data_IF_414411544486
#
_entry.id   IF_414411544486
#
_cell.length_a   1.000
_cell.length_b   1.000
_cell.length_c   1.000
_cell.angle_alpha   90.00
_cell.angle_beta   90.00
_cell.angle_gamma   90.00
#
_symmetry.space_group_name_H-M   'P 1'
#
loop_
_entity.id
_entity.type
_entity.pdbx_description
1 polymer ?
#
# COMPACT_ATOMS: atom_id res chain seq x y z
N UNK A 1 -48.25 -19.86 0.84
CA UNK A 1 -46.59 -19.44 0.59
C UNK A 1 -45.51 -20.29 0.33
N UNK A 2 -45.13 -20.79 -0.71
CA UNK A 2 -44.10 -22.06 -0.55
C UNK A 2 -43.07 -20.86 -0.56
N UNK A 3 -42.26 -21.49 0.44
CA UNK A 3 -41.09 -20.51 0.81
C UNK A 3 -39.90 -20.56 0.09
N UNK A 4 -38.94 -19.47 0.27
CA UNK A 4 -38.07 -19.09 -0.64
C UNK A 4 -36.82 -20.61 -1.26
N UNK A 5 -37.41 -22.01 -1.08
CA UNK A 5 -36.35 -22.90 -1.14
C UNK A 5 -36.73 -23.51 -2.67
N UNK A 6 -38.24 -23.24 -3.06
CA UNK A 6 -38.65 -23.84 -4.23
C UNK A 6 -37.51 -23.12 -5.77
N UNK A 7 -36.88 -22.01 -4.97
CA UNK A 7 -36.03 -21.24 -6.15
C UNK A 7 -34.59 -21.53 -6.22
N UNK A 8 -34.22 -21.89 -5.02
CA UNK A 8 -32.62 -22.57 -4.78
C UNK A 8 -32.56 -24.02 -5.40
N UNK A 9 -33.18 -25.09 -5.60
CA UNK A 9 -33.49 -26.20 -5.83
C UNK A 9 -32.80 -26.48 -7.29
N UNK A 10 -33.26 -25.39 -8.53
CA UNK A 10 -33.27 -25.35 -9.67
C UNK A 10 -32.30 -24.25 -10.18
N UNK A 11 -31.09 -25.38 -10.84
CA UNK A 11 -30.21 -24.10 -11.04
C UNK A 11 -30.58 -22.41 -12.28
N UNK A 12 -31.40 -22.79 -12.74
CA UNK A 12 -31.56 -21.87 -14.33
C UNK A 12 -32.92 -21.39 -13.98
N UNK A 13 -33.55 -21.18 -13.12
CA UNK A 13 -34.43 -20.50 -12.62
C UNK A 13 -34.70 -19.20 -11.96
N UNK A 14 -35.06 -17.91 -12.33
CA UNK A 14 -35.21 -16.99 -11.50
C UNK A 14 -36.35 -16.85 -10.79
N UNK A 15 -35.65 -16.50 -9.83
CA UNK A 15 -36.90 -16.02 -8.19
C UNK A 15 -37.49 -14.37 -8.97
N UNK A 16 -38.48 -15.14 -8.14
CA UNK A 16 -39.65 -13.64 -8.23
C UNK A 16 -39.15 -12.33 -8.24
N UNK A 17 -38.08 -11.97 -7.74
CA UNK A 17 -37.35 -10.75 -8.20
C UNK A 17 -36.81 -10.57 -9.46
N UNK A 18 -37.12 -11.49 -10.51
CA UNK A 18 -36.19 -11.53 -11.70
C UNK A 18 -34.51 -11.63 -11.08
N UNK A 19 -33.93 -12.71 -10.09
CA UNK A 19 -32.44 -12.75 -9.81
C UNK A 19 -32.30 -14.26 -9.88
N UNK A 20 -31.32 -14.57 -10.50
CA UNK A 20 -30.42 -16.06 -10.15
C UNK A 20 -29.48 -16.05 -9.14
N UNK A 21 -30.37 -16.90 -8.30
CA UNK A 21 -29.91 -17.43 -7.22
C UNK A 21 -28.72 -18.12 -6.88
N UNK A 22 -28.37 -18.74 -7.73
CA UNK A 22 -26.85 -20.01 -7.98
C UNK A 22 -26.00 -18.95 -8.90
N UNK A 23 -26.06 -17.64 -9.40
CA UNK A 23 -24.88 -16.84 -9.72
C UNK A 23 -24.56 -15.87 -8.41
N UNK A 24 -25.61 -15.96 -7.74
CA UNK A 24 -25.36 -14.69 -6.37
C UNK A 24 -24.29 -15.77 -5.63
N UNK A 25 -24.91 -16.87 -5.59
CA UNK A 25 -23.87 -17.93 -4.61
C UNK A 25 -22.79 -18.17 -5.35
N UNK A 26 -22.68 -18.19 -6.54
CA UNK A 26 -21.08 -18.67 -6.73
C UNK A 26 -20.37 -17.24 -6.71
N UNK A 27 -21.05 -15.39 -6.46
CA UNK A 27 -20.10 -14.64 -6.18
C UNK A 27 -20.28 -14.87 -4.27
N UNK A 28 -20.93 -15.41 -3.78
CA UNK A 28 -20.33 -15.01 -2.11
C UNK A 28 -19.28 -16.39 -2.33
N UNK A 29 -19.15 -17.35 -2.69
CA UNK A 29 -18.35 -18.60 -2.92
C UNK A 29 -17.06 -17.86 -3.23
N UNK A 30 -17.03 -16.42 -3.99
CA UNK A 30 -15.51 -16.13 -4.22
C UNK A 30 -15.15 -15.54 -3.23
N UNK A 31 -16.18 -14.81 -2.25
CA UNK A 31 -15.70 -13.90 -0.93
C UNK A 31 -15.42 -15.33 -0.32
N UNK A 32 -16.12 -15.77 -0.14
CA UNK A 32 -15.62 -17.05 0.88
C UNK A 32 -14.40 -17.49 0.86
N UNK A 33 -13.70 -17.83 -0.14
CA UNK A 33 -12.19 -18.75 -0.34
C UNK A 33 -11.32 -17.50 -0.05
N UNK A 34 -11.79 -16.66 0.66
CA UNK A 34 -10.71 -15.64 1.74
C UNK A 34 -9.47 -15.94 1.11
N UNK A 35 -9.74 -15.48 -0.46
CA UNK A 35 -7.88 -14.89 -1.13
C UNK A 35 -8.66 -13.40 -1.82
N UNK A 36 -7.88 -12.33 -1.59
CA UNK A 36 -7.61 -11.32 -2.48
C UNK A 36 -6.59 -11.48 -2.89
N UNK A 37 -7.08 -10.33 -4.97
CA UNK A 37 -6.67 -10.28 -5.98
C UNK A 37 -6.75 -9.08 -6.46
N UNK A 38 -5.78 -8.39 -6.87
CA UNK A 38 -5.54 -7.01 -7.37
C UNK A 38 -5.14 -7.19 -8.82
N UNK A 39 -5.88 -6.47 -9.91
CA UNK A 39 -5.10 -6.05 -11.07
C UNK A 39 -4.95 -4.83 -11.21
N UNK A 40 -3.77 -4.43 -12.00
CA UNK A 40 -3.27 -2.90 -12.37
C UNK A 40 -2.91 -2.98 -13.54
N UNK A 41 -3.44 -2.30 -14.59
CA UNK A 41 -2.60 -1.76 -15.92
C UNK A 41 -1.65 -0.47 -15.82
N UNK A 42 -0.86 -0.95 -15.85
CA UNK A 42 0.42 0.40 -16.22
C UNK A 42 0.63 1.02 -18.00
N UNK A 43 1.27 1.87 -18.25
CA UNK A 43 1.33 2.40 -19.61
C UNK A 43 2.41 1.11 -20.40
N UNK A 44 3.20 0.49 -20.13
CA UNK A 44 3.57 -0.54 -20.69
C UNK A 44 3.84 -2.34 -20.35
N UNK A 45 3.22 -2.10 -19.38
CA UNK A 45 2.69 -3.67 -18.31
C UNK A 45 1.09 -3.36 -17.96
N UNK A 46 0.96 -4.80 -17.66
CA UNK A 46 -0.39 -5.03 -16.85
C UNK A 46 0.47 -6.34 -15.82
N UNK A 47 -0.58 -5.98 -14.39
CA UNK A 47 0.09 -6.78 -13.05
C UNK A 47 -0.98 -7.18 -12.65
N UNK A 48 -1.10 -8.84 -12.07
CA UNK A 48 -2.05 -9.27 -11.48
C UNK A 48 -1.62 -9.53 -10.21
N UNK A 49 -2.32 -9.70 -9.03
CA UNK A 49 -1.29 -9.65 -7.92
C UNK A 49 -2.31 -10.69 -7.11
N UNK A 50 -2.00 -11.94 -6.25
CA UNK A 50 -3.17 -12.49 -5.31
C UNK A 50 -2.65 -12.80 -4.29
N UNK A 51 -2.82 -13.04 -3.23
CA UNK A 51 -2.28 -13.17 -1.81
C UNK A 51 -1.86 -14.61 -1.57
N UNK A 52 -1.11 -15.27 -1.13
CA UNK A 52 -0.33 -16.60 -0.89
C UNK A 52 -0.66 -17.07 0.41
N UNK A 53 -1.70 -17.59 0.36
CA UNK A 53 -1.97 -18.81 2.05
C UNK A 53 -1.57 -20.38 1.64
N UNK A 54 -0.69 -20.28 2.35
CA UNK A 54 -0.06 -21.80 2.66
C UNK A 54 -0.87 -22.02 4.16
N UNK A 55 -1.62 -22.42 4.60
CA UNK A 55 -2.12 -23.10 5.86
C UNK A 55 -1.28 -23.97 6.42
N UNK A 56 -0.80 -24.77 6.01
CA UNK A 56 0.24 -25.60 6.95
C UNK A 56 1.40 -25.71 6.13
N UNK A 57 2.61 -25.84 7.77
CA UNK A 57 4.14 -25.84 6.77
C UNK A 57 4.19 -27.09 6.37
N UNK A 58 3.53 -28.03 6.35
CA UNK A 58 4.07 -29.94 5.34
C UNK A 58 3.40 -29.31 3.69
N UNK A 59 2.32 -28.79 3.61
CA UNK A 59 2.22 -27.98 2.64
C UNK A 59 3.50 -27.54 1.51
N UNK A 60 3.86 -28.17 0.15
CA UNK A 60 4.69 -27.27 -0.65
C UNK A 60 4.26 -25.81 -1.21
N UNK A 61 4.82 -25.26 -1.05
CA UNK A 61 4.23 -24.04 -1.43
C UNK A 61 4.45 -23.84 -2.49
N UNK A 62 5.13 -24.11 -3.46
CA UNK A 62 5.42 -24.37 -5.08
C UNK A 62 4.11 -24.72 -5.75
N UNK A 63 3.10 -25.71 -4.80
CA UNK A 63 2.21 -26.36 -5.37
C UNK A 63 0.59 -25.63 -5.13
N UNK A 64 1.08 -24.45 -4.89
CA UNK A 64 0.11 -23.46 -4.29
C UNK A 64 -0.03 -22.39 -5.44
N UNK A 65 -1.03 -22.23 -6.11
CA UNK A 65 -0.92 -20.87 -7.15
C UNK A 65 -2.61 -20.08 -7.00
N UNK A 66 -2.43 -19.36 -7.09
CA UNK A 66 -4.06 -18.73 -8.07
C UNK A 66 -3.57 -17.74 -9.29
N UNK A 67 -2.29 -17.77 -10.05
CA UNK A 67 -1.98 -17.42 -11.16
C UNK A 67 -1.91 -18.11 -11.83
N UNK A 68 -2.37 -18.31 -13.35
CA UNK A 68 -2.33 -19.16 -14.30
C UNK A 68 -1.74 -18.58 -15.36
N UNK A 69 -0.85 -19.06 -16.01
CA UNK A 69 -0.82 -18.96 -17.87
C UNK A 69 -1.74 -19.67 -18.77
N UNK A 70 -2.53 -18.64 -19.44
CA UNK A 70 -3.37 -19.16 -20.44
C UNK A 70 -2.35 -19.26 -21.40
N UNK A 71 -2.01 -18.61 -22.09
CA UNK A 71 -1.02 -18.76 -23.52
C UNK A 71 0.22 -18.00 -23.16
N UNK A 72 1.37 -17.90 -24.12
CA UNK A 72 2.78 -17.36 -24.11
C UNK A 72 2.47 -16.20 -23.41
N UNK A 73 0.99 -15.31 -24.07
CA UNK A 73 0.98 -13.83 -24.28
C UNK A 73 -0.32 -13.63 -23.37
N UNK A 74 -1.07 -14.48 -22.98
CA UNK A 74 -1.81 -14.20 -21.62
C UNK A 74 -2.08 -14.76 -20.51
N UNK A 75 -2.17 -14.21 -19.42
CA UNK A 75 -2.21 -15.08 -17.90
C UNK A 75 -3.22 -14.42 -17.10
N UNK A 76 -3.50 -15.39 -16.09
CA UNK A 76 -4.57 -14.54 -15.46
C UNK A 76 -4.59 -14.90 -14.11
N UNK A 77 -5.40 -14.28 -12.83
CA UNK A 77 -5.45 -14.58 -11.44
C UNK A 77 -6.58 -14.92 -11.55
N UNK A 78 -6.67 -16.14 -10.43
CA UNK A 78 -8.31 -16.58 -10.43
C UNK A 78 -9.01 -16.60 -9.14
N UNK A 79 -9.67 -15.82 -8.78
CA UNK A 79 -10.14 -15.70 -6.94
C UNK A 79 -11.09 -16.40 -7.19
N UNK A 80 -11.61 -17.44 -6.06
CA UNK A 80 -12.93 -18.42 -5.37
C UNK A 80 -12.51 -19.58 -5.31
N UNK A 81 -13.55 -20.89 -5.53
CA UNK A 81 -12.85 -21.69 -5.80
C UNK A 81 -11.58 -22.44 -6.78
N UNK A 82 -10.77 -22.79 -5.91
CA UNK A 82 -9.28 -23.62 -6.33
C UNK A 82 -9.98 -24.46 -7.77
N UNK A 83 -10.56 -25.67 -7.22
CA UNK A 83 -10.81 -26.43 -8.11
C UNK A 83 -11.53 -25.85 -9.39
N UNK A 84 -12.22 -25.27 -9.54
CA UNK A 84 -12.85 -24.16 -10.91
C UNK A 84 -12.40 -23.84 -11.11
N UNK A 85 -10.97 -22.81 -10.23
CA UNK A 85 -9.88 -22.03 -11.73
C UNK A 85 -8.82 -23.24 -11.92
N UNK A 86 -8.67 -23.90 -11.61
CA UNK A 86 -8.04 -24.83 -12.73
C UNK A 86 -8.74 -25.95 -13.56
N UNK A 87 -9.78 -26.09 -13.69
CA UNK A 87 -10.54 -26.52 -14.35
C UNK A 87 -11.15 -25.35 -15.58
N UNK A 88 -11.50 -24.20 -14.61
CA UNK A 88 -11.71 -23.14 -15.90
C UNK A 88 -10.27 -22.56 -16.91
N UNK A 89 -9.12 -22.98 -16.08
CA UNK A 89 -7.78 -22.59 -16.86
C UNK A 89 -7.34 -23.46 -17.34
N UNK A 90 -7.55 -24.68 -17.93
CA UNK A 90 -7.30 -25.62 -18.43
C UNK A 90 -8.42 -25.64 -19.64
N UNK A 91 -10.12 -24.80 -19.53
CA UNK A 91 -10.62 -24.25 -20.75
C UNK A 91 -10.39 -23.82 -21.70
N UNK A 92 -9.53 -22.28 -20.32
CA UNK A 92 -9.21 -21.33 -21.24
C UNK A 92 -7.93 -21.34 -21.67
N UNK A 93 -6.96 -22.37 -21.72
CA UNK A 93 -6.09 -22.99 -22.46
C UNK A 93 -6.35 -23.95 -23.58
N UNK A 94 -7.59 -24.70 -23.55
CA UNK A 94 -7.83 -25.23 -24.41
C UNK A 94 -8.62 -24.21 -26.07
N UNK A 95 -9.42 -23.30 -25.28
CA UNK A 95 -9.67 -22.05 -26.44
C UNK A 95 -8.61 -21.37 -26.94
N UNK A 96 -7.66 -21.29 -25.70
CA UNK A 96 -6.61 -20.41 -26.41
C UNK A 96 -5.88 -20.92 -27.76
N UNK A 97 -5.47 -22.57 -27.18
CA UNK A 97 -5.10 -23.05 -28.07
C UNK A 97 -5.93 -23.15 -29.51
N UNK A 98 -6.45 -23.49 -29.32
CA UNK A 98 -7.63 -23.99 -31.03
C UNK A 98 -8.07 -22.39 -31.54
N UNK A 99 -7.96 -21.33 -30.82
CA UNK A 99 -7.58 -20.28 -31.79
C UNK A 99 -6.38 -20.15 -32.37
N UNK A 100 -4.93 -20.20 -32.10
CA UNK A 100 -4.30 -20.14 -31.84
C UNK A 100 -3.72 -21.13 -33.32
N UNK A 101 -4.46 -22.27 -33.16
CA UNK A 101 -4.24 -23.30 -34.25
C UNK A 101 -5.39 -22.85 -35.38
N UNK A 102 -6.34 -21.92 -35.66
CA UNK A 102 -7.29 -21.46 -36.28
C UNK A 102 -6.74 -21.14 -36.99
N UNK A 103 -6.00 -19.52 -36.56
CA UNK A 103 -5.93 -18.09 -37.25
C UNK A 103 -4.24 -17.89 -37.22
N UNK A 104 -3.42 -18.85 -36.73
CA UNK A 104 -1.88 -18.57 -36.30
C UNK A 104 -1.35 -17.89 -35.80
N UNK A 105 -1.98 -16.80 -34.87
CA UNK A 105 -1.60 -16.27 -34.08
C UNK A 105 -2.65 -16.45 -32.38
N UNK A 106 -1.47 -15.62 -31.47
CA UNK A 106 -2.20 -15.50 -30.33
C UNK A 106 -3.18 -15.10 -29.79
N UNK A 107 -4.09 -15.70 -29.57
CA UNK A 107 -5.30 -15.19 -29.16
C UNK A 107 -5.63 -13.97 -28.28
N UNK A 108 -6.27 -12.78 -28.77
CA UNK A 108 -6.82 -11.33 -28.35
C UNK A 108 -7.15 -11.41 -26.79
N UNK A 109 -6.47 -10.91 -26.02
CA UNK A 109 -6.96 -10.94 -24.42
C UNK A 109 -8.41 -10.06 -24.51
N UNK A 110 -9.03 -9.50 -25.18
CA UNK A 110 -10.45 -8.95 -25.25
C UNK A 110 -11.34 -10.26 -25.99
N UNK A 111 -11.04 -10.94 -26.74
CA UNK A 111 -11.68 -12.20 -27.56
C UNK A 111 -11.55 -13.08 -26.29
N UNK A 112 -10.59 -13.54 -25.85
CA UNK A 112 -10.42 -14.93 -24.74
C UNK A 112 -11.28 -14.50 -23.99
N UNK A 113 -11.38 -12.98 -23.29
CA UNK A 113 -12.12 -12.60 -22.11
C UNK A 113 -13.83 -12.67 -22.73
N UNK A 114 -14.03 -12.27 -23.76
CA UNK A 114 -15.41 -12.67 -24.36
C UNK A 114 -15.62 -13.53 -24.58
N UNK A 115 -15.09 -14.67 -25.17
CA UNK A 115 -14.93 -15.82 -24.95
C UNK A 115 -15.47 -16.85 -23.94
N UNK A 116 -14.59 -16.39 -22.86
CA UNK A 116 -14.27 -17.20 -21.12
C UNK A 116 -16.21 -16.69 -20.50
N UNK A 117 -16.61 -15.49 -20.97
CA UNK A 117 -17.96 -14.84 -20.29
C UNK A 117 -18.57 -15.57 -21.31
N UNK A 118 -18.77 -16.09 -22.41
CA UNK A 118 -19.90 -16.62 -22.75
C UNK A 118 -19.95 -18.15 -22.04
N UNK A 119 -18.93 -19.01 -22.43
CA UNK A 119 -18.66 -20.36 -21.46
C UNK A 119 -19.30 -20.02 -19.74
N UNK A 120 -18.84 -18.92 -19.42
CA UNK A 120 -19.39 -19.12 -18.04
C UNK A 120 -21.18 -18.49 -17.71
N UNK A 121 -21.43 -17.89 -18.91
CA UNK A 121 -22.94 -17.59 -18.93
C UNK A 121 -23.74 -18.57 -19.51
N UNK A 122 -23.18 -19.56 -20.24
CA UNK A 122 -24.02 -21.18 -20.77
C UNK A 122 -24.39 -21.87 -19.39
N UNK A 123 -23.66 -21.90 -18.35
CA UNK A 123 -23.16 -22.48 -17.05
C UNK A 123 -24.36 -21.82 -16.05
N UNK A 124 -25.17 -20.42 -16.37
CA UNK A 124 -26.28 -19.80 -16.05
C UNK A 124 -27.32 -20.07 -16.95
N UNK A 125 -27.69 -20.85 -17.62
CA UNK A 125 -28.67 -21.42 -18.34
C UNK A 125 -28.93 -22.63 -18.34
N UNK A 126 -28.29 -23.52 -18.51
CA UNK A 126 -27.80 -24.89 -18.05
C UNK A 126 -28.40 -25.96 -16.84
N UNK A 127 -29.57 -26.33 -17.03
CA UNK A 127 -30.65 -27.28 -15.94
C UNK A 127 -29.46 -28.18 -15.14
N UNK A 128 -28.34 -28.44 -15.91
CA UNK A 128 -27.35 -29.65 -15.29
C UNK A 128 -26.15 -29.31 -15.03
N UNK A 129 -25.92 -27.79 -14.97
CA UNK A 129 -24.43 -27.43 -14.55
C UNK A 129 -24.82 -25.89 -13.61
N UNK A 130 -24.13 -26.52 -12.85
CA UNK A 130 -23.60 -25.43 -11.46
C UNK A 130 -22.50 -24.12 -12.14
N UNK A 131 -23.05 -23.07 -12.11
CA UNK A 131 -22.00 -21.95 -12.40
C UNK A 131 -20.52 -21.68 -11.73
N UNK A 132 -19.59 -21.65 -12.45
CA UNK A 132 -18.00 -21.48 -12.11
C UNK A 132 -17.64 -20.16 -10.80
N UNK A 133 -17.53 -20.86 -9.49
CA UNK A 133 -16.74 -20.12 -8.89
C UNK A 133 -16.26 -19.03 -8.32
N UNK A 134 -15.94 -19.00 -9.91
CA UNK A 134 -14.26 -17.84 -9.77
C UNK A 134 -14.46 -16.52 -10.31
N UNK A 135 -14.23 -15.77 -10.19
CA UNK A 135 -13.69 -14.29 -10.82
C UNK A 135 -12.42 -14.28 -11.94
N UNK A 136 -12.12 -14.26 -13.01
CA UNK A 136 -10.76 -14.94 -13.87
C UNK A 136 -10.57 -13.19 -13.75
N UNK A 137 -8.80 -12.51 -13.92
CA UNK A 137 -8.32 -11.64 -14.11
C UNK A 137 -7.68 -11.81 -14.76
N UNK A 138 -7.83 -10.93 -16.37
CA UNK A 138 -6.68 -11.53 -17.16
C UNK A 138 -5.86 -9.94 -17.68
N UNK A 139 -4.70 -10.45 -18.15
CA UNK A 139 -3.79 -9.54 -18.20
C UNK A 139 -3.24 -9.77 -19.68
N UNK A 140 -2.76 -9.05 -20.45
CA UNK A 140 -1.86 -9.47 -21.94
C UNK A 140 -1.07 -7.54 -22.20
N UNK A 141 -0.18 -7.83 -23.42
CA UNK A 141 0.65 -6.91 -24.10
C UNK A 141 0.34 -6.96 -25.21
N UNK A 142 -0.87 -6.37 -25.80
CA UNK A 142 -0.81 -6.30 -27.01
C UNK A 142 -0.06 -5.57 -27.91
N UNK A 143 -0.04 -6.17 -29.13
CA UNK A 143 1.10 -5.45 -30.37
C UNK A 143 0.48 -3.69 -30.52
N UNK A 144 -1.19 -4.03 -30.77
CA UNK A 144 -1.89 -2.68 -31.31
C UNK A 144 -2.59 -1.69 -30.40
N UNK A 145 -2.93 -2.32 -29.30
CA UNK A 145 -3.43 -1.84 -28.33
C UNK A 145 -2.70 -1.48 -27.19
N UNK A 146 -1.55 -1.95 -26.94
CA UNK A 146 -0.79 -2.05 -25.60
C UNK A 146 -1.32 -2.96 -24.44
N UNK A 147 -1.08 -2.50 -23.17
CA UNK A 147 -1.21 -3.77 -21.74
C UNK A 147 -2.88 -3.53 -22.02
N UNK A 148 -3.47 -4.88 -21.80
CA UNK A 148 -4.51 -5.19 -21.40
C UNK A 148 -5.05 -5.36 -19.88
N UNK A 149 -6.44 -5.52 -19.45
CA UNK A 149 -6.99 -5.73 -17.89
C UNK A 149 -8.42 -6.11 -18.33
N UNK A 150 -8.51 -7.46 -18.21
CA UNK A 150 -10.10 -7.96 -18.26
C UNK A 150 -10.44 -8.15 -17.09
N UNK A 151 -11.41 -7.93 -16.37
CA UNK A 151 -11.99 -9.03 -15.89
C UNK A 151 -13.06 -9.72 -16.22
N UNK A 152 -13.38 -10.80 -15.49
CA UNK A 152 -14.65 -12.05 -16.23
C UNK A 152 -15.42 -12.33 -14.71
N UNK A 153 -16.65 -12.97 -14.75
CA UNK A 153 -17.41 -12.96 -13.82
C UNK A 153 -18.15 -14.37 -13.89
N UNK A 154 -18.74 -14.80 -12.89
CA UNK A 154 -19.76 -16.37 -13.00
C UNK A 154 -21.02 -15.94 -13.77
N UNK A 155 -21.61 -14.67 -13.53
CA UNK A 155 -22.29 -14.29 -14.82
C UNK A 155 -22.50 -14.21 -16.08
N UNK A 156 -21.19 -14.05 -16.91
CA UNK A 156 -20.29 -13.90 -18.14
C UNK A 156 -20.51 -12.78 -18.27
N UNK A 157 -20.29 -12.00 -17.61
CA UNK A 157 -20.61 -10.21 -17.96
C UNK A 157 -18.14 -10.38 -17.47
N UNK A 158 -18.13 -9.61 -18.92
CA UNK A 158 -16.69 -9.05 -19.09
C UNK A 158 -16.77 -7.77 -19.21
N UNK A 159 -15.63 -6.89 -18.84
CA UNK A 159 -15.06 -5.96 -18.87
C UNK A 159 -13.76 -5.49 -19.04
N UNK A 160 -12.88 -4.44 -19.50
CA UNK A 160 -11.71 -4.02 -19.66
C UNK A 160 -11.92 -2.98 -18.22
N UNK A 161 -10.41 -2.54 -17.60
CA UNK A 161 -10.33 -2.39 -16.42
C UNK A 161 -9.13 -1.83 -16.37
N UNK A 162 -8.97 -0.57 -15.84
CA UNK A 162 -7.57 0.48 -15.48
C UNK A 162 -6.83 -0.35 -14.05
N UNK A 163 -7.76 -0.47 -13.48
CA UNK A 163 -7.64 -1.56 -12.12
C UNK A 163 -8.75 -2.18 -11.46
N UNK A 164 -8.26 -3.20 -11.22
CA UNK A 164 -9.75 -4.03 -10.41
C UNK A 164 -9.44 -5.07 -9.33
N UNK A 165 -10.05 -5.42 -8.45
CA UNK A 165 -9.85 -6.21 -7.63
C UNK A 165 -10.86 -7.78 -7.57
N UNK A 166 -10.62 -8.65 -6.74
CA UNK A 166 -11.55 -9.46 -6.16
C UNK A 166 -11.48 -10.44 -5.35
N UNK A 167 -12.45 -10.72 -4.33
CA UNK A 167 -12.00 -11.05 -3.02
C UNK A 167 -13.08 -10.35 -1.70
N UNK A 168 -12.94 -11.07 -0.41
CA UNK A 168 -13.59 -10.17 0.47
C UNK A 168 -13.79 -9.15 0.91
N UNK A 169 -12.53 -7.83 0.32
CA UNK A 169 -12.65 -6.43 0.42
C UNK A 169 -12.51 -5.93 -0.95
N UNK A 170 -13.30 -6.43 -1.72
CA UNK A 170 -13.03 -5.91 -3.28
C UNK A 170 -13.22 -4.23 -3.34
N UNK A 171 -14.46 -3.95 -2.65
CA UNK A 171 -14.85 -2.79 -2.59
C UNK A 171 -14.19 -1.62 -2.17
N UNK A 172 -13.23 -2.12 -1.20
CA UNK A 172 -12.40 -1.54 -0.70
C UNK A 172 -10.95 -0.92 -1.65
N UNK A 173 -10.56 -2.08 -1.96
CA UNK A 173 -9.72 -2.59 -3.03
C UNK A 173 -9.65 -1.24 -4.18
N UNK A 174 -11.56 -1.51 -4.70
CA UNK A 174 -11.82 -0.41 -6.11
C UNK A 174 -11.59 1.10 -5.35
N UNK A 175 -12.17 1.43 -4.41
CA UNK A 175 -11.94 2.83 -3.69
C UNK A 175 -10.60 3.51 -3.81
N UNK A 176 -9.76 2.41 -2.83
CA UNK A 176 -8.34 2.55 -3.22
C UNK A 176 -7.73 3.11 -4.48
N UNK A 177 -8.06 2.29 -5.46
CA UNK A 177 -7.38 2.29 -6.58
C UNK A 177 -8.22 3.59 -7.56
N UNK A 178 -9.51 3.41 -7.36
CA UNK A 178 -9.73 4.82 -7.64
C UNK A 178 -9.18 6.63 -7.36
N UNK A 179 -9.00 6.34 -5.94
CA UNK A 179 -8.26 7.76 -5.39
C UNK A 179 -6.47 7.20 -6.24
N UNK A 180 -6.24 6.75 -6.61
CA UNK A 180 -4.65 6.30 -7.08
C UNK A 180 -4.23 6.46 -8.50
N UNK A 181 -5.54 6.40 -9.25
CA UNK A 181 -5.47 6.28 -10.38
C UNK A 181 -6.51 7.43 -11.29
N UNK A 182 -7.14 8.74 -9.87
CA UNK A 182 -7.90 9.31 -10.68
C UNK A 182 -7.48 10.25 -11.90
N UNK A 183 -8.19 10.50 -12.67
CA UNK A 183 -7.89 10.90 -13.72
C UNK A 183 -6.80 10.99 -14.61
N UNK A 184 -6.17 8.90 -14.71
CA UNK A 184 -5.51 8.63 -15.50
C UNK A 184 -5.72 7.65 -15.98
N UNK A 185 -5.41 6.85 -17.23
CA UNK A 185 -5.97 6.04 -18.32
C UNK A 185 -5.15 4.69 -17.84
N UNK A 186 -3.95 4.86 -17.13
CA UNK A 186 -3.35 3.76 -16.53
C UNK A 186 -2.46 3.94 -15.19
N UNK A 187 -1.83 3.16 -14.50
CA UNK A 187 -0.27 3.37 -13.46
C UNK A 187 0.35 4.10 -13.94
N UNK A 188 1.36 5.03 -13.72
CA UNK A 188 2.39 5.86 -14.05
C UNK A 188 3.13 5.11 -13.65
N UNK A 189 4.52 5.52 -14.18
CA UNK A 189 6.02 5.23 -14.15
C UNK A 189 6.02 3.67 -14.30
N UNK A 190 7.07 2.67 -14.68
CA UNK A 190 7.26 1.30 -15.24
C UNK A 190 6.81 0.38 -14.90
N UNK A 191 7.01 -0.72 -14.57
CA UNK A 191 6.70 -1.94 -14.43
C UNK A 191 7.07 -1.48 -13.02
N UNK A 192 7.72 -1.47 -12.23
CA UNK A 192 8.02 -1.44 -10.68
C UNK A 192 7.08 -0.49 -10.01
N UNK A 193 6.91 0.33 -10.28
CA UNK A 193 5.55 1.43 -10.08
C UNK A 193 4.30 0.72 -10.16
N UNK A 194 4.00 0.16 -11.27
CA UNK A 194 3.21 -0.65 -10.90
C UNK A 194 3.08 -1.78 -10.49
N UNK A 195 3.56 -3.21 -9.84
CA UNK A 195 4.06 -3.55 -8.93
C UNK A 195 3.46 -2.82 -7.72
N UNK A 196 4.43 -2.31 -7.55
CA UNK A 196 3.97 -1.59 -5.98
C UNK A 196 2.88 -0.88 -5.58
N UNK A 197 2.36 -0.25 -6.82
CA UNK A 197 0.61 0.00 -6.67
C UNK A 197 0.19 -1.00 -6.05
N UNK A 198 -0.11 -1.96 -6.90
CA UNK A 198 -0.50 -3.64 -6.65
C UNK A 198 -0.70 -3.94 -5.52
N UNK A 199 0.95 -3.91 -4.71
CA UNK A 199 1.07 -4.28 -3.35
C UNK A 199 0.70 -3.47 -2.32
N UNK A 200 0.91 -2.22 -2.83
CA UNK A 200 0.48 -1.17 -1.61
C UNK A 200 -0.86 -1.20 -1.50
N UNK A 201 -1.77 -1.20 -2.59
CA UNK A 201 -3.52 -1.46 -2.33
C UNK A 201 -3.89 -2.85 -1.70
N UNK A 202 -3.09 -3.74 -1.87
CA UNK A 202 -3.31 -5.48 -1.22
C UNK A 202 -3.20 -4.68 0.15
N UNK A 203 -2.04 -4.42 0.49
CA UNK A 203 -1.58 -4.10 1.89
C UNK A 203 -2.52 -2.59 2.41
N UNK A 204 -2.92 -1.82 2.26
CA UNK A 204 -3.67 -0.90 2.69
C UNK A 204 -5.40 -1.47 2.94
N UNK A 205 -5.35 -2.30 2.38
CA UNK A 205 -7.51 -2.98 2.05
C UNK A 205 -7.29 -3.76 3.66
N UNK A 206 -5.85 -4.74 3.33
CA UNK A 206 -5.77 -5.90 4.33
C UNK A 206 -5.55 -5.61 5.31
N UNK A 207 -4.66 -3.89 5.77
CA UNK A 207 -4.11 -3.93 6.60
C UNK A 207 -3.14 -4.49 7.46
N UNK A 208 -2.13 -4.79 6.51
CA UNK A 208 -1.06 -6.19 6.64
C UNK A 208 -0.20 -5.90 5.60
N UNK A 209 1.10 -6.16 6.25
CA UNK A 209 2.26 -6.22 5.04
C UNK A 209 2.42 -7.46 4.71
N UNK A 210 2.56 -7.74 3.26
CA UNK A 210 3.44 -9.25 2.94
C UNK A 210 4.59 -9.49 3.09
N UNK A 211 5.63 -10.64 3.44
CA UNK A 211 6.51 -10.99 2.76
C UNK A 211 6.60 -11.05 1.21
N UNK A 212 7.42 -11.64 0.95
CA UNK A 212 7.49 -12.00 -0.59
C UNK A 212 6.66 -13.37 -1.03
N UNK A 213 6.97 -14.07 0.12
CA UNK A 213 6.65 -16.06 0.24
C UNK A 213 4.61 -15.95 0.25
N UNK A 214 4.36 -14.41 0.87
CA UNK A 214 2.63 -14.70 1.33
C UNK A 214 1.65 -13.99 0.08
N UNK A 215 2.95 -13.90 -1.43
CA UNK A 215 1.85 -12.89 -2.71
C UNK A 215 2.72 -13.56 -3.43
N UNK A 216 1.63 -13.91 -4.64
CA UNK A 216 1.91 -14.02 -6.25
C UNK A 216 1.80 -13.02 -7.00
N UNK A 217 2.83 -12.78 -8.01
CA UNK A 217 2.84 -11.75 -8.69
C UNK A 217 2.40 -12.57 -10.47
N UNK A 218 1.83 -12.02 -11.59
CA UNK A 218 1.69 -12.14 -13.15
C UNK A 218 2.12 -11.07 -13.71
N UNK A 219 2.45 -11.11 -14.11
CA UNK A 219 2.98 -9.65 -14.99
C UNK A 219 3.26 -9.68 -16.73
N UNK A 220 2.85 -9.10 -17.30
CA UNK A 220 3.21 -9.00 -19.09
C UNK A 220 3.68 -7.33 -19.20
N UNK A 221 4.81 -7.69 -19.70
CA UNK A 221 5.81 -6.27 -19.99
C UNK A 221 6.86 -6.11 -18.64
N UNK A 222 7.05 -7.26 -18.09
CA UNK A 222 7.86 -7.15 -17.02
C UNK A 222 9.45 -7.13 -17.39
N UNK A 223 10.16 -7.22 -16.25
CA UNK A 223 11.63 -7.92 -16.50
C UNK A 223 12.11 -8.99 -17.20
N UNK A 224 12.95 -8.83 -18.14
CA UNK A 224 13.14 -10.12 -19.34
C UNK A 224 13.83 -11.20 -18.30
N UNK A 225 13.52 -12.41 -18.60
CA UNK A 225 13.64 -13.66 -17.99
C UNK A 225 15.01 -13.66 -18.08
N UNK A 226 15.89 -13.47 -19.12
CA UNK A 226 17.72 -13.43 -18.82
C UNK A 226 18.32 -12.67 -18.68
N UNK A 227 17.80 -11.74 -17.02
CA UNK A 227 18.26 -10.91 -16.72
C UNK A 227 18.81 -9.92 -17.38
N UNK A 228 18.76 -9.31 -19.07
CA UNK A 228 19.02 -8.21 -19.62
C UNK A 228 17.97 -8.00 -18.82
N UNK A 229 18.73 -6.22 -19.40
CA UNK A 229 17.98 -5.02 -19.30
C UNK A 229 16.95 -4.66 -20.39
N UNK A 230 15.88 -4.15 -20.10
CA UNK A 230 14.73 -4.13 -21.14
C UNK A 230 13.56 -5.43 -20.17
N UNK A 231 12.36 -4.88 -21.19
CA UNK A 231 10.73 -5.37 -20.49
C UNK A 231 11.04 -6.88 -21.59
N UNK A 232 9.70 -7.65 -21.21
CA UNK A 232 9.36 -8.74 -22.08
C UNK A 232 7.79 -8.53 -22.13
N UNK A 233 7.59 -9.21 -23.65
CA UNK A 233 5.80 -8.71 -23.61
C UNK A 233 5.16 -9.77 -23.40
N UNK A 234 5.67 -10.97 -23.16
CA UNK A 234 5.30 -12.47 -23.06
C UNK A 234 4.69 -12.64 -21.44
N UNK A 235 3.59 -13.12 -20.96
CA UNK A 235 3.16 -13.38 -19.35
C UNK A 235 4.29 -14.39 -18.37
N UNK A 236 4.60 -13.91 -17.72
CA UNK A 236 5.30 -15.14 -16.37
C UNK A 236 4.74 -14.15 -15.19
N UNK A 237 5.16 -14.94 -13.98
CA UNK A 237 5.65 -14.80 -12.46
C UNK A 237 6.40 -14.08 -12.19
N UNK A 238 6.51 -13.39 -11.67
CA UNK A 238 7.61 -13.13 -10.74
C UNK A 238 8.39 -13.92 -9.30
N UNK A 239 9.57 -13.84 -9.58
CA UNK A 239 10.45 -14.75 -8.32
C UNK A 239 10.04 -13.74 -7.21
N UNK A 240 10.53 -14.19 -6.33
CA UNK A 240 10.59 -13.95 -4.65
C UNK A 240 11.47 -12.55 -5.26
N UNK A 241 13.09 -13.12 -5.40
CA UNK A 241 14.20 -11.97 -5.58
C UNK A 241 13.64 -10.89 -6.29
N UNK A 242 12.79 -10.93 -7.33
CA UNK A 242 12.23 -9.97 -8.13
C UNK A 242 11.34 -8.80 -7.28
N UNK A 243 10.63 -9.50 -6.48
CA UNK A 243 9.20 -8.67 -5.52
C UNK A 243 10.35 -8.58 -5.04
N UNK A 244 11.10 -8.80 -3.93
CA UNK A 244 11.53 -7.80 -2.91
C UNK A 244 12.75 -6.55 -3.79
N UNK A 245 13.10 -6.66 -4.94
CA UNK A 245 14.12 -5.62 -5.30
C UNK A 245 12.97 -4.77 -5.74
N UNK A 246 11.74 -5.25 -6.48
CA UNK A 246 11.00 -3.72 -6.80
C UNK A 246 10.24 -2.96 -5.72
N UNK A 247 10.06 -3.54 -4.37
CA UNK A 247 9.96 -2.77 -3.03
C UNK A 247 11.44 -1.82 -2.11
N UNK A 248 12.43 -2.88 -2.47
CA UNK A 248 13.52 -1.79 -2.02
C UNK A 248 14.01 -1.01 -2.42
N UNK A 249 13.90 -0.52 -3.63
CA UNK A 249 14.21 1.16 -3.91
C UNK A 249 12.97 1.97 -3.48
N UNK A 250 11.67 1.86 -3.39
CA UNK A 250 11.29 2.36 -2.60
C UNK A 250 11.41 2.54 -1.14
N UNK A 251 12.01 2.35 -0.35
CA UNK A 251 12.26 1.76 0.79
C UNK A 251 13.14 2.25 1.21
N UNK A 252 14.38 2.26 -0.01
CA UNK A 252 15.45 3.11 0.37
C UNK A 252 15.24 4.95 -0.39
N UNK A 253 14.44 5.23 -1.27
CA UNK A 253 13.82 6.38 -1.57
C UNK A 253 13.10 7.08 -0.25
N UNK A 254 12.10 6.59 0.88
CA UNK A 254 11.49 6.75 2.05
C UNK A 254 12.01 6.71 3.07
N UNK A 255 13.27 6.23 2.49
CA UNK A 255 14.51 6.40 3.86
C UNK A 255 15.02 7.63 3.64
N UNK A 256 15.37 7.87 2.40
CA UNK A 256 16.30 9.39 2.18
C UNK A 256 15.39 10.59 2.24
N UNK A 257 13.95 10.66 1.85
CA UNK A 257 12.46 11.54 2.42
C UNK A 257 13.00 11.59 3.80
N UNK A 258 12.89 10.67 4.92
CA UNK A 258 12.66 11.06 5.94
C UNK A 258 13.97 11.44 6.84
N UNK A 259 15.04 10.96 6.28
CA UNK A 259 16.33 11.61 6.55
C UNK A 259 16.42 13.55 6.17
N UNK A 260 15.83 13.54 5.00
CA UNK A 260 16.06 15.11 4.47
C UNK A 260 15.18 15.94 5.49
N UNK A 261 13.77 15.38 5.51
CA UNK A 261 13.11 16.12 6.78
C UNK A 261 14.03 16.08 7.84
N UNK A 262 14.08 15.30 8.38
CA UNK A 262 14.72 15.21 9.88
C UNK A 262 16.21 16.22 9.66
N UNK A 263 17.25 16.18 8.78
CA UNK A 263 17.74 17.27 8.65
C UNK A 263 17.47 18.61 8.12
N UNK A 264 16.37 18.58 7.82
CA UNK A 264 15.73 20.28 7.52
C UNK A 264 14.96 20.70 9.24
N UNK A 265 14.65 19.85 9.90
CA UNK A 265 14.33 20.13 11.05
C UNK A 265 15.50 20.22 12.12
N UNK A 266 16.91 19.58 11.79
CA UNK A 266 17.68 19.96 12.59
C UNK A 266 18.37 21.27 12.58
N UNK A 267 18.26 21.60 11.04
CA UNK A 267 18.77 22.75 10.91
C UNK A 267 17.82 24.21 11.36
N UNK A 268 16.69 23.64 11.67
CA UNK A 268 15.65 24.83 12.71
C UNK A 268 16.11 24.52 13.81
N UNK A 269 16.26 23.80 14.70
CA UNK A 269 16.51 23.24 15.59
C UNK A 269 17.36 24.05 16.31
N UNK A 270 18.73 24.02 15.28
CA UNK A 270 19.92 24.09 15.76
C UNK A 270 20.27 26.01 15.50
N UNK A 271 19.22 26.45 14.41
CA UNK A 271 19.36 28.06 14.06
C UNK A 271 18.48 28.72 15.61
N UNK A 272 18.06 28.41 16.07
CA UNK A 272 16.98 29.25 17.50
C UNK A 272 18.23 29.64 18.51
N UNK A 273 17.46 30.97 18.82
CA UNK A 273 18.19 31.64 20.06
C UNK A 273 17.56 30.93 21.12
N UNK A 274 18.65 30.47 21.88
CA UNK A 274 18.48 29.33 23.32
C UNK A 274 19.21 30.67 24.42
N UNK A 275 19.88 31.42 24.17
CA UNK A 275 19.82 32.65 25.36
C UNK A 275 19.03 33.70 24.97
N UNK A 276 18.21 34.58 26.06
CA UNK A 276 17.93 35.94 25.70
C UNK A 276 19.01 37.54 25.39
N UNK A 277 18.52 38.18 25.36
CA UNK A 277 19.28 39.52 25.41
C UNK A 277 19.06 40.20 26.47
N UNK A 278 17.95 40.21 27.45
CA UNK A 278 18.11 40.48 28.57
C UNK A 278 18.48 39.16 29.51
N UNK A 279 19.17 39.27 30.28
CA UNK A 279 19.41 38.41 31.42
C UNK A 279 18.56 37.87 32.49
N UNK A 280 17.59 39.15 32.59
CA UNK A 280 16.55 38.90 33.82
C UNK A 280 15.42 37.68 33.33
N UNK A 281 15.77 37.69 31.96
CA UNK A 281 14.38 36.45 30.96
C UNK A 281 14.66 35.71 31.32
N UNK A 282 16.13 35.03 31.45
CA UNK A 282 16.74 33.79 31.32
C UNK A 282 15.84 32.95 32.38
N UNK A 283 15.66 32.96 33.13
CA UNK A 283 14.44 31.53 34.21
C UNK A 283 12.82 31.85 33.37
N UNK A 284 12.75 32.79 32.60
CA UNK A 284 11.21 32.42 32.13
C UNK A 284 10.64 31.63 31.51
N UNK A 285 9.34 31.14 31.25
CA UNK A 285 9.21 29.82 31.24
C UNK A 285 9.71 29.62 29.39
N UNK A 286 9.22 30.61 28.26
CA UNK A 286 9.64 30.53 27.00
C UNK A 286 11.23 30.01 26.80
N UNK A 287 11.70 30.72 27.42
CA UNK A 287 13.30 30.92 27.22
C UNK A 287 14.33 29.45 28.01
N UNK A 288 13.64 28.96 29.05
CA UNK A 288 13.85 27.53 29.99
C UNK A 288 13.23 26.74 28.84
N UNK A 289 11.80 26.83 27.85
CA UNK A 289 11.47 26.07 26.87
C UNK A 289 12.15 25.97 25.83
N UNK A 290 13.14 26.71 24.84
CA UNK A 290 13.90 26.86 24.07
C UNK A 290 15.37 26.19 24.30
N UNK A 291 15.77 26.70 25.81
CA UNK A 291 17.04 25.95 26.01
C UNK A 291 17.23 24.35 26.05
N UNK A 292 15.78 24.04 26.31
CA UNK A 292 15.39 22.56 26.77
C UNK A 292 15.41 21.62 25.33
N UNK A 293 14.94 22.82 24.18
CA UNK A 293 14.48 22.28 22.77
C UNK A 293 15.88 22.22 22.41
N UNK A 294 16.88 22.99 22.75
CA UNK A 294 18.13 23.07 22.12
C UNK A 294 19.05 21.84 22.40
N UNK A 295 19.05 21.60 23.97
CA UNK A 295 19.26 20.54 24.65
C UNK A 295 18.79 18.98 24.14
N UNK A 296 17.75 19.00 23.86
CA UNK A 296 16.82 17.90 23.04
C UNK A 296 17.37 17.51 21.68
N UNK A 297 17.59 18.31 21.24
CA UNK A 297 18.05 18.72 19.94
C UNK A 297 19.44 18.19 19.63
N UNK A 298 20.35 18.60 20.54
CA UNK A 298 22.04 18.09 20.48
C UNK A 298 22.12 16.48 21.29
N UNK A 299 20.64 16.31 21.97
CA UNK A 299 20.69 14.97 22.34
C UNK A 299 20.52 14.08 21.09
N UNK A 300 19.77 14.00 20.43
CA UNK A 300 19.29 13.48 19.31
C UNK A 300 20.34 12.93 18.02
N UNK A 301 21.01 14.56 17.77
CA UNK A 301 22.62 14.57 17.15
C UNK A 301 23.12 13.62 17.94
N UNK A 302 23.65 13.39 18.94
CA UNK A 302 24.53 12.53 19.25
C UNK A 302 24.41 10.97 19.62
N UNK A 303 23.24 10.87 19.78
CA UNK A 303 22.19 9.46 19.87
C UNK A 303 23.15 8.86 18.10
N UNK A 304 23.97 7.81 18.23
CA UNK A 304 24.33 6.84 17.22
C UNK A 304 22.74 6.18 16.51
N UNK A 305 23.24 6.58 15.11
CA UNK A 305 22.48 5.22 14.30
C UNK A 305 22.82 4.37 14.39
N UNK A 306 21.69 3.24 15.11
CA UNK A 306 22.09 1.64 15.74
C UNK A 306 21.89 1.08 14.46
N UNK A 307 23.55 0.54 14.31
CA UNK A 307 23.98 -0.34 13.15
C UNK A 307 23.51 -1.89 13.72
N UNK A 308 23.00 -2.30 14.35
CA UNK A 308 22.26 -3.44 14.77
C UNK A 308 21.70 -3.84 13.69
N UNK A 309 21.94 -4.95 12.79
CA UNK A 309 20.65 -5.01 12.04
C UNK A 309 20.72 -6.79 12.76
N UNK A 310 18.98 -7.17 12.82
CA UNK A 310 18.64 -8.93 12.68
C UNK A 310 19.48 -9.22 11.45
N UNK A 311 20.08 -10.38 11.86
CA UNK A 311 20.84 -10.80 10.86
C UNK A 311 18.98 -11.67 10.39
N UNK A 312 19.12 -11.64 8.76
CA UNK A 312 17.94 -11.95 8.20
C UNK A 312 18.52 -13.56 7.77
N UNK A 313 17.34 -14.29 8.10
CA UNK A 313 17.30 -15.68 7.30
C UNK A 313 16.66 -15.69 5.79
N UNK A 314 17.64 -15.37 4.82
CA UNK A 314 17.45 -15.53 3.68
C UNK A 314 18.42 -14.64 2.21
N UNK A 315 19.34 -14.41 2.43
CA UNK A 315 20.45 -13.88 1.56
C UNK A 315 20.75 -12.68 1.60
N UNK A 316 21.12 -12.33 0.60
CA UNK A 316 21.91 -10.85 0.42
C UNK A 316 20.63 -9.47 0.23
N UNK A 317 19.45 -9.95 -0.28
CA UNK A 317 18.18 -9.10 -0.62
C UNK A 317 17.58 -8.87 0.86
N UNK A 318 17.31 -10.24 1.80
CA UNK A 318 16.40 -9.76 2.96
C UNK A 318 16.85 -9.16 3.72
N UNK A 319 18.57 -9.44 3.61
CA UNK A 319 19.06 -8.71 4.89
C UNK A 319 19.32 -7.84 4.10
N UNK A 320 19.37 -7.17 3.07
CA UNK A 320 19.27 -5.40 2.73
C UNK A 320 17.89 -4.63 3.36
N UNK A 321 16.61 -5.61 2.59
CA UNK A 321 15.17 -5.31 3.24
C UNK A 321 15.19 -4.97 4.92
N UNK A 322 15.76 -6.05 5.90
CA UNK A 322 15.95 -5.90 7.19
C UNK A 322 16.70 -4.79 7.59
N UNK A 323 17.56 -4.40 7.33
CA UNK A 323 18.42 -3.25 6.91
C UNK A 323 17.69 -1.96 6.61
N UNK A 324 16.71 -1.67 5.29
CA UNK A 324 16.06 -0.74 5.23
C UNK A 324 15.12 -0.23 6.31
N UNK A 325 14.40 -1.51 6.46
CA UNK A 325 13.33 -1.65 8.24
C UNK A 325 13.59 -1.10 9.08
N UNK A 326 15.28 -1.41 9.23
CA UNK A 326 15.45 -0.77 10.56
C UNK A 326 15.96 0.56 10.40
N UNK A 327 16.61 0.87 9.08
CA UNK A 327 16.55 2.46 8.83
C UNK A 327 15.49 3.43 8.75
N UNK A 328 14.61 2.29 8.20
CA UNK A 328 13.33 3.40 8.09
C UNK A 328 12.68 3.67 9.67
N UNK A 329 12.63 2.52 10.63
CA UNK A 329 12.48 3.33 11.77
C UNK A 329 12.90 4.21 12.52
N UNK A 330 14.53 3.56 12.27
CA UNK A 330 15.24 4.81 13.04
C UNK A 330 15.17 6.64 12.12
N UNK A 331 15.23 6.85 11.09
CA UNK A 331 15.01 7.83 10.60
C UNK A 331 13.62 8.40 10.93
N UNK A 332 12.33 7.64 10.63
CA UNK A 332 11.01 8.00 11.28
C UNK A 332 11.27 8.57 12.86
N UNK A 333 11.74 7.79 13.38
CA UNK A 333 11.76 8.39 15.10
C UNK A 333 12.31 9.27 15.01
N UNK A 334 13.85 9.81 14.89
CA UNK A 334 14.35 10.62 14.59
C UNK A 334 13.69 12.52 13.79
N UNK A 335 12.97 11.65 13.12
CA UNK A 335 11.90 12.82 12.27
C UNK A 335 10.85 13.22 13.22
N UNK A 336 10.17 12.15 13.41
CA UNK A 336 9.05 12.28 14.82
C UNK A 336 9.54 13.34 16.10
N UNK A 337 10.28 12.93 16.74
CA UNK A 337 11.14 13.81 17.60
C UNK A 337 11.84 14.67 17.71
N UNK A 338 12.19 15.08 15.96
CA UNK A 338 12.56 16.48 16.03
C UNK A 338 11.33 17.39 15.51
N UNK A 339 10.43 16.84 14.57
CA UNK A 339 8.99 17.77 15.01
C UNK A 339 8.77 17.88 16.43
N UNK A 340 8.68 17.03 17.03
CA UNK A 340 8.46 17.44 18.59
C UNK A 340 9.07 18.99 19.16
N UNK A 341 10.39 18.54 18.99
CA UNK A 341 11.28 20.36 19.08
C UNK A 341 11.10 21.15 18.95
N UNK A 342 10.55 20.91 17.50
CA UNK A 342 10.73 22.01 16.41
C UNK A 342 9.17 22.79 16.79
N UNK A 343 7.69 22.10 17.34
CA UNK A 343 7.30 21.98 17.18
C UNK A 343 6.92 23.03 18.69
N UNK A 344 7.38 22.53 20.01
CA UNK A 344 7.75 23.16 21.09
C UNK A 344 8.49 24.31 21.27
N UNK A 345 9.71 24.22 20.24
CA UNK A 345 10.84 25.76 19.86
C UNK A 345 9.58 26.74 19.63
N UNK A 346 8.68 26.29 18.32
CA UNK A 346 8.14 27.38 17.39
C UNK A 346 6.89 27.96 18.63
N UNK A 347 6.12 27.01 19.97
CA UNK A 347 5.68 27.63 20.71
C UNK A 347 6.20 28.60 21.25
N UNK A 348 7.53 28.32 21.97
CA UNK A 348 8.31 29.13 23.14
C UNK A 348 8.70 30.65 22.34
N UNK A 349 9.21 30.55 20.66
CA UNK A 349 9.53 31.63 20.14
C UNK A 349 7.78 32.59 20.02
N UNK A 350 6.90 32.16 19.62
CA UNK A 350 5.57 32.77 19.75
C UNK A 350 5.08 33.15 21.56
N UNK A 351 5.45 32.58 22.35
CA UNK A 351 5.51 33.27 23.43
C UNK A 351 6.51 34.67 23.78
N UNK A 352 7.95 34.43 23.26
CA UNK A 352 8.83 35.47 23.14
C UNK A 352 8.31 36.55 22.49
N UNK A 353 7.59 36.42 21.70
CA UNK A 353 7.15 37.42 20.56
C UNK A 353 6.27 38.32 21.79
N UNK A 354 5.11 37.78 21.84
CA UNK A 354 3.74 37.90 22.15
C UNK A 354 4.06 39.19 23.67
N UNK A 355 5.42 38.48 24.47
CA UNK A 355 6.32 38.65 25.80
C UNK A 355 6.23 39.99 25.73
N UNK A 356 7.33 40.58 24.27
CA UNK A 356 7.99 41.64 24.11
C UNK A 356 6.83 42.83 23.51
N UNK A 357 5.97 41.84 22.86
CA UNK A 357 4.80 43.09 22.12
C UNK A 357 3.54 43.81 23.76
N UNK A 358 4.30 42.88 24.53
CA UNK A 358 3.54 43.55 25.84
C UNK A 358 4.33 44.43 26.50
N UNK A 359 5.93 44.41 26.88
CA UNK A 359 6.84 44.73 27.51
C UNK A 359 6.74 46.37 26.57
N UNK A 360 6.90 46.21 25.48
CA UNK A 360 7.89 46.85 24.41
C UNK A 360 9.09 47.33 24.83
N UNK A 361 10.01 46.64 25.32
CA UNK A 361 11.73 46.64 25.45
C UNK A 361 11.61 47.04 26.79
N UNK A 362 10.03 47.25 27.98
CA UNK A 362 10.13 48.14 29.03
C UNK A 362 10.25 46.26 30.13
N UNK A 363 10.25 46.49 31.05
CA UNK A 363 10.59 45.99 33.04
C UNK A 363 8.77 44.96 32.59
N UNK A 364 8.79 43.70 33.48
CA UNK A 364 7.60 43.43 34.33
C UNK A 364 7.34 44.40 35.03
N UNK A 365 5.78 44.76 35.37
CA UNK A 365 5.35 45.76 36.82
C UNK A 365 3.48 45.43 36.68
N UNK A 366 3.00 45.67 37.92
CA UNK A 366 2.24 45.44 38.07
C UNK A 366 0.98 46.24 36.89
N UNK A 367 0.71 46.31 36.13
CA UNK A 367 -0.16 46.96 34.92
C UNK A 367 0.29 46.07 33.62
N UNK A 368 1.14 45.28 33.52
CA UNK A 368 1.06 44.52 32.74
C UNK A 368 1.26 42.73 32.92
N UNK A 369 1.44 42.74 34.11
CA UNK A 369 1.52 41.24 35.29
C UNK A 369 0.45 40.25 34.91
N UNK A 370 -1.12 41.29 34.59
CA UNK A 370 -2.42 39.85 34.14
C UNK A 370 -2.15 39.51 32.51
N UNK A 371 -1.35 40.17 31.67
CA UNK A 371 -1.40 40.09 30.10
C UNK A 371 -0.44 39.22 30.11
N UNK A 372 1.03 39.41 30.88
CA UNK A 372 1.88 38.20 30.91
C UNK A 372 1.71 36.90 31.20
N UNK A 373 0.33 36.47 32.27
CA UNK A 373 0.26 35.78 32.97
C UNK A 373 -0.88 35.11 32.17
N UNK A 374 -1.57 35.52 31.20
CA UNK A 374 -2.32 34.98 29.97
C UNK A 374 -1.34 34.32 29.18
N UNK A 375 -0.13 34.82 28.41
CA UNK A 375 1.14 34.65 27.67
C UNK A 375 1.79 33.24 27.98
N UNK A 376 1.71 33.31 29.57
CA UNK A 376 2.17 31.89 30.23
C UNK A 376 1.57 30.90 30.37
N UNK A 377 0.00 30.63 30.29
CA UNK A 377 -1.29 30.51 30.22
C UNK A 377 -1.15 29.70 28.83
N UNK A 378 -1.20 30.53 28.02
CA UNK A 378 -1.28 29.87 26.44
C UNK A 378 0.18 29.00 26.15
N UNK A 379 1.29 29.32 26.53
CA UNK A 379 2.30 28.29 26.39
C UNK A 379 2.36 27.05 26.86
N UNK A 380 1.87 27.42 28.74
CA UNK A 380 1.29 25.69 28.62
C UNK A 380 0.36 25.43 27.96
N UNK A 381 -0.47 25.74 27.47
CA UNK A 381 -1.80 25.23 26.75
C UNK A 381 -1.32 24.32 25.41
N UNK A 382 -0.26 25.46 24.97
CA UNK A 382 0.36 25.20 23.50
C UNK A 382 1.05 23.29 23.82
N UNK A 383 2.03 23.60 24.47
CA UNK A 383 3.08 22.74 24.97
C UNK A 383 2.12 21.17 25.46
N UNK A 384 0.73 21.30 25.90
CA UNK A 384 0.57 20.50 26.60
C UNK A 384 -0.37 19.75 25.38
N UNK A 385 -0.79 20.24 24.02
CA UNK A 385 -1.07 19.95 22.97
C UNK A 385 -0.45 19.58 22.30
N UNK A 386 0.46 19.10 22.02
CA UNK A 386 2.05 18.58 21.41
C UNK A 386 2.20 17.20 22.09
N UNK A 387 1.60 16.34 21.99
CA UNK A 387 1.94 15.12 22.07
C UNK A 387 2.25 14.07 20.97
N UNK A 388 2.30 12.78 20.98
CA UNK A 388 3.13 12.00 20.05
C UNK A 388 2.02 11.43 19.12
N UNK A 389 0.80 11.25 19.13
CA UNK A 389 -0.66 11.11 18.79
C UNK A 389 -0.42 12.02 17.56
N UNK A 390 -0.47 13.45 17.75
CA UNK A 390 -1.00 14.84 16.95
C UNK A 390 0.10 14.70 16.20
N UNK A 391 1.44 14.65 16.06
CA UNK A 391 2.77 14.66 15.57
C UNK A 391 2.64 13.58 14.52
N UNK A 392 2.21 12.49 14.91
CA UNK A 392 2.20 11.64 13.97
C UNK A 392 1.23 11.20 12.74
N UNK A 393 -0.06 11.92 13.59
CA UNK A 393 -1.51 12.19 12.30
C UNK A 393 -0.76 12.81 11.44
N UNK A 394 -0.17 14.33 12.04
CA UNK A 394 0.58 15.60 11.21
C UNK A 394 1.10 15.03 10.19
N UNK A 395 2.48 14.32 10.15
CA UNK A 395 3.38 14.12 9.67
C UNK A 395 2.88 12.79 8.94
N UNK A 396 1.80 12.01 9.09
CA UNK A 396 1.22 10.80 8.21
C UNK A 396 0.78 11.76 7.35
N UNK A 397 -0.76 12.44 7.44
CA UNK A 397 -1.38 13.59 6.48
C UNK A 397 -0.60 14.58 5.87
N UNK A 398 0.70 15.27 5.55
CA UNK A 398 1.55 15.55 5.35
C UNK A 398 2.47 14.54 4.55
N UNK A 399 2.71 13.26 4.47
CA UNK A 399 3.38 12.45 3.37
C UNK A 399 2.20 12.10 2.17
N UNK A 400 1.39 11.62 2.73
CA UNK A 400 0.42 11.25 2.22
C UNK A 400 -0.19 12.55 1.02
N UNK A 401 -0.38 13.73 1.10
CA UNK A 401 -0.91 14.81 0.52
C UNK A 401 -0.01 15.30 -0.34
N UNK A 402 1.78 14.42 0.65
CA UNK A 402 2.93 15.08 -0.89
C UNK A 402 3.22 14.07 -1.67
N UNK A 403 2.06 12.55 -1.42
CA UNK A 403 2.60 11.30 -2.63
C UNK A 403 3.71 10.56 -2.14
N UNK A 404 4.36 10.77 -0.98
CA UNK A 404 5.38 10.24 -0.70
C UNK A 404 4.81 8.23 0.08
N UNK A 405 5.39 7.58 -0.48
CA UNK A 405 5.08 5.88 -0.13
C UNK A 405 5.45 5.66 1.99
N UNK A 406 4.09 5.36 2.37
CA UNK A 406 3.99 5.73 3.53
C UNK A 406 3.54 4.35 3.85
N UNK A 407 3.55 3.01 2.82
CA UNK A 407 2.78 2.03 3.03
C UNK A 407 3.57 1.14 4.49
N UNK A 408 4.75 0.93 4.39
CA UNK A 408 5.55 0.48 5.64
C UNK A 408 6.36 1.41 6.55
N UNK A 409 6.17 2.71 6.49
CA UNK A 409 5.75 3.76 7.94
C UNK A 409 5.43 2.75 9.14
N UNK A 410 6.44 3.13 10.26
CA UNK A 410 6.13 1.98 10.99
C UNK A 410 5.29 2.74 12.45
N UNK A 411 4.44 2.26 12.88
CA UNK A 411 3.35 2.47 13.81
C UNK A 411 3.69 3.23 14.88
N UNK A 412 3.13 4.13 15.38
CA UNK A 412 3.81 5.16 16.77
C UNK A 412 3.98 4.16 17.66
N UNK A 413 3.60 3.03 17.72
CA UNK A 413 3.71 2.22 19.18
C UNK A 413 5.29 1.92 18.45
N UNK A 414 5.59 1.49 17.33
CA UNK A 414 7.02 0.83 17.43
C UNK A 414 7.56 2.20 17.79
N UNK A 415 7.64 3.50 17.13
CA UNK A 415 8.36 4.62 17.31
C UNK A 415 8.71 5.39 18.21
N UNK A 416 7.42 4.89 19.30
CA UNK A 416 7.78 5.27 20.88
C UNK A 416 8.66 3.99 21.52
N UNK A 417 8.37 3.16 21.23
CA UNK A 417 9.37 1.89 22.02
C UNK A 417 10.75 1.90 21.15
N UNK A 418 11.07 2.20 20.05
CA UNK A 418 12.19 2.75 19.96
C UNK A 418 13.08 4.15 20.04
N UNK A 419 12.34 5.05 20.27
CA UNK A 419 13.06 6.31 21.36
C UNK A 419 13.20 5.99 22.58
N UNK A 420 12.14 5.41 23.74
CA UNK A 420 12.42 4.70 24.84
C UNK A 420 13.53 3.85 24.84
N UNK A 421 14.32 2.47 24.04
CA UNK A 421 15.31 2.20 24.20
C UNK A 421 16.76 2.86 23.90
N UNK A 422 16.53 4.35 23.37
CA UNK A 422 17.90 4.98 22.87
C UNK A 422 17.77 5.88 24.33
N UNK A 423 16.72 6.31 25.21
CA UNK A 423 16.94 7.14 25.93
C UNK A 423 17.82 7.25 27.11
N UNK A 424 18.36 6.01 27.17
CA UNK A 424 19.24 5.40 28.02
C UNK A 424 20.31 5.56 28.31
#
# INVERSE_FOLDING_TARGET
MAGNAGYDRHITIFSEQGRLFQVEYAFKAITAANIMAVGVRGKDCAVVLSQKKVPDKLIDPSSVSHIFQISPSVGCVMTGSIADARAFSQRAQSEAADFKYKYGYEMPCDALAKRLANISQVYTQRAYMRPYGVATTLISLDSEVGPQLFKCDPAGYYVGYKGTAAGPKQQEALNHLEKKLKNKDHAPGDWKDVVELAITTLSTVLSMDFKKTEIEIGIVGGPRPDGKEGTHAGFRRLTEDEIDESVNEYRTARVAELLADFRTLQYYIAAAPCNPTDMDDYYTEGWAALRQCALDGQHILNCAADVTVPCAMGGPEEQAKAELKQVNLDAYARRHEGQKIYLRQAAAQRWIEWRDQILLGGRPHSGNQAQLRVVDQQLRAELAAITDEVIYSELQVSDIGMGRWTAEDPSLRAVQRWVRTRRC
#
